data_IF_671389540663
#
_entry.id   IF_671389540663
#
_cell.length_a   1.000
_cell.length_b   1.000
_cell.length_c   1.000
_cell.angle_alpha   90.00
_cell.angle_beta   90.00
_cell.angle_gamma   90.00
#
_symmetry.space_group_name_H-M   'P 1'
#
loop_
_entity.id
_entity.type
_entity.pdbx_description
1 polymer ?
#
# COMPACT_ATOMS: atom_id res chain seq x y z
N UNK A 1 -22.85 -0.78 10.27
CA UNK A 1 -21.43 -0.85 10.48
C UNK A 1 -20.54 -1.41 9.81
N UNK A 2 -19.36 -1.74 9.61
CA UNK A 2 -18.24 -2.14 9.46
C UNK A 2 -17.40 -2.62 10.55
N UNK A 3 -16.56 -3.68 9.93
CA UNK A 3 -15.12 -4.18 11.08
C UNK A 3 -14.23 -3.58 10.22
N UNK A 4 -13.16 -2.61 10.77
CA UNK A 4 -12.17 -2.37 10.31
C UNK A 4 -10.97 -3.57 10.86
N UNK A 5 -10.10 -3.82 10.52
CA UNK A 5 -8.95 -4.83 11.48
C UNK A 5 -7.86 -3.88 11.71
N UNK A 6 -7.45 -3.16 11.00
CA UNK A 6 -5.71 -2.75 10.98
C UNK A 6 -4.83 -3.67 11.59
N UNK A 7 -5.18 -4.46 10.91
CA UNK A 7 -3.79 -5.63 11.60
C UNK A 7 -3.61 -6.75 10.84
N UNK A 8 -3.92 -6.90 9.42
CA UNK A 8 -3.71 -8.24 8.27
C UNK A 8 -2.66 -8.33 8.39
N UNK A 9 -1.99 -9.60 8.42
CA UNK A 9 -0.68 -9.89 8.55
C UNK A 9 -0.85 -11.29 8.27
N UNK A 10 0.35 -11.85 7.59
CA UNK A 10 0.71 -13.22 7.87
C UNK A 10 0.62 -13.95 8.96
N UNK A 11 1.07 -13.53 9.99
CA UNK A 11 0.88 -13.61 11.48
C UNK A 11 -0.44 -14.08 11.88
N UNK A 12 -1.26 -13.11 11.59
CA UNK A 12 -2.97 -13.50 12.37
C UNK A 12 -3.92 -14.30 11.13
N UNK A 13 -3.32 -14.65 10.28
CA UNK A 13 -3.75 -15.84 8.81
C UNK A 13 -3.68 -17.02 9.48
N UNK A 14 -4.52 -17.81 11.00
CA UNK A 14 -4.33 -18.63 11.40
C UNK A 14 -4.68 -19.98 10.14
N UNK A 15 -4.58 -21.24 9.92
CA UNK A 15 -4.67 -22.14 9.54
C UNK A 15 -5.55 -23.52 10.25
N UNK A 16 -6.68 -23.73 9.50
CA UNK A 16 -7.42 -24.76 10.53
C UNK A 16 -6.34 -26.14 9.99
N UNK A 17 -7.20 -27.47 10.18
CA UNK A 17 -6.47 -28.89 9.39
C UNK A 17 -6.71 -29.16 8.65
N UNK A 18 -8.04 -28.43 7.91
CA UNK A 18 -7.97 -28.45 6.55
C UNK A 18 -7.21 -27.27 5.65
N UNK A 19 -5.93 -26.27 6.48
CA UNK A 19 -4.94 -25.58 5.43
C UNK A 19 -6.19 -24.29 5.00
N UNK A 20 -7.40 -24.46 5.33
CA UNK A 20 -8.43 -22.99 5.42
C UNK A 20 -8.08 -21.81 6.33
N UNK A 21 -7.33 -20.62 5.61
CA UNK A 21 -7.27 -19.23 6.61
C UNK A 21 -8.61 -18.58 7.15
N UNK A 22 -8.16 -18.51 8.30
CA UNK A 22 -9.23 -17.83 9.25
C UNK A 22 -8.07 -16.27 9.66
N UNK A 23 -8.74 -15.36 9.66
CA UNK A 23 -8.24 -13.61 10.10
C UNK A 23 -8.67 -14.32 11.67
N UNK A 24 -7.15 -13.81 12.59
CA UNK A 24 -7.66 -13.83 14.17
C UNK A 24 -6.90 -12.99 14.58
N UNK A 25 -6.82 -12.01 15.83
CA UNK A 25 -6.71 -10.79 16.37
C UNK A 25 -7.38 -9.50 15.86
N UNK A 26 -8.33 -9.43 16.18
CA UNK A 26 -9.21 -8.31 16.44
C UNK A 26 -9.02 -7.20 17.72
N UNK A 27 -7.67 -6.99 18.17
CA UNK A 27 -7.55 -5.98 19.55
C UNK A 27 -7.08 -4.83 18.98
N UNK A 28 -7.04 -4.88 17.28
CA UNK A 28 -7.16 -3.19 17.10
C UNK A 28 -8.42 -2.78 16.16
N UNK A 29 -8.59 -3.86 16.05
CA UNK A 29 -10.31 -3.70 15.19
C UNK A 29 -11.39 -2.43 15.67
N UNK A 30 -11.90 -1.75 15.23
CA UNK A 30 -13.27 -1.00 15.35
C UNK A 30 -14.29 -1.28 14.29
N UNK A 31 -15.32 -0.91 14.94
CA UNK A 31 -16.41 -0.71 14.49
C UNK A 31 -16.42 1.04 13.57
N UNK A 32 -16.96 0.88 12.22
CA UNK A 32 -17.10 1.94 10.99
C UNK A 32 -18.16 2.29 11.01
N UNK A 33 -19.35 3.10 11.03
CA UNK A 33 -20.48 3.76 10.21
C UNK A 33 -20.43 3.66 8.34
N UNK A 34 -21.05 3.12 7.60
CA UNK A 34 -20.97 2.93 6.24
C UNK A 34 -21.06 3.96 5.55
N UNK A 35 -21.27 5.46 6.29
CA UNK A 35 -21.74 6.28 6.50
C UNK A 35 -20.30 7.51 5.93
N UNK A 36 -19.24 7.00 5.37
CA UNK A 36 -17.74 7.63 4.96
C UNK A 36 -17.78 8.86 6.48
N UNK A 37 -18.06 9.11 7.15
CA UNK A 37 -17.50 9.69 8.53
C UNK A 37 -15.87 9.47 8.67
N UNK A 38 -15.14 10.32 8.15
CA UNK A 38 -14.09 10.22 8.08
C UNK A 38 -13.61 10.35 9.91
N UNK A 39 -13.08 9.12 10.43
CA UNK A 39 -12.88 9.16 11.74
C UNK A 39 -11.68 9.73 12.02
N UNK A 40 -11.48 10.43 13.01
CA UNK A 40 -9.98 11.12 13.84
C UNK A 40 -9.35 10.14 14.55
N UNK A 41 -8.62 9.03 13.81
CA UNK A 41 -7.80 8.05 14.78
C UNK A 41 -7.01 9.02 15.33
N UNK A 42 -6.95 8.92 17.04
CA UNK A 42 -5.92 9.34 17.72
C UNK A 42 -4.73 9.09 17.83
N UNK A 43 -4.24 7.58 16.81
CA UNK A 43 -3.00 7.45 16.89
C UNK A 43 -2.70 6.28 15.55
N UNK A 44 -1.69 6.15 14.81
CA UNK A 44 -1.53 5.12 14.16
C UNK A 44 -1.72 4.01 15.30
N UNK A 45 -1.76 3.17 14.07
CA UNK A 45 -2.16 1.71 14.61
C UNK A 45 -2.15 0.58 13.35
N UNK A 46 -1.48 -0.91 14.12
CA UNK A 46 -1.02 -1.42 13.12
C UNK A 46 0.32 -2.07 13.11
N UNK A 47 0.94 -3.18 12.38
CA UNK A 47 1.87 -3.65 12.36
C UNK A 47 2.74 -2.86 11.17
N UNK A 48 3.99 -1.75 11.70
CA UNK A 48 4.82 -1.39 10.27
C UNK A 48 5.14 -2.76 9.23
N UNK A 49 5.31 -1.96 8.19
CA UNK A 49 5.25 -2.50 6.65
C UNK A 49 3.79 -2.75 5.68
N UNK A 50 2.81 -3.26 6.85
CA UNK A 50 0.82 -3.49 6.64
C UNK A 50 0.50 -2.15 6.89
N UNK A 51 0.85 -0.97 7.73
CA UNK A 51 -0.12 0.02 7.65
C UNK A 51 -0.10 0.88 6.25
N UNK A 52 -1.30 0.95 6.37
CA UNK A 52 -1.77 2.04 4.89
C UNK A 52 -1.49 3.55 5.20
N UNK A 53 -0.43 3.88 3.98
CA UNK A 53 0.01 5.23 4.22
C UNK A 53 -0.77 6.58 4.82
N UNK A 54 -2.31 6.51 4.88
CA UNK A 54 -3.78 7.20 5.28
C UNK A 54 -3.60 7.68 7.16
N UNK A 55 -2.80 6.53 7.60
CA UNK A 55 -2.89 6.39 8.79
C UNK A 55 -1.70 7.42 9.41
N UNK A 56 -0.58 7.55 8.52
CA UNK A 56 0.00 8.57 8.67
C UNK A 56 0.12 9.77 8.21
N UNK A 57 0.14 9.90 6.77
CA UNK A 57 -0.55 11.25 6.01
C UNK A 57 -1.66 11.11 6.20
N UNK A 58 -2.52 12.68 6.28
CA UNK A 58 -4.01 13.16 6.54
C UNK A 58 -4.01 14.28 5.20
N UNK A 59 -3.49 13.96 4.13
CA UNK A 59 -3.51 14.78 2.79
C UNK A 59 -3.56 14.04 1.64
N UNK A 60 -3.55 12.62 1.84
CA UNK A 60 -4.07 11.57 1.03
C UNK A 60 -5.17 10.85 0.90
N UNK A 61 -6.15 10.81 1.89
CA UNK A 61 -7.18 10.38 2.30
C UNK A 61 -7.66 10.00 3.72
N UNK A 62 -9.12 9.80 3.68
CA UNK A 62 -9.32 9.35 5.16
C UNK A 62 -9.41 8.20 5.14
N UNK A 63 -9.07 7.46 6.61
CA UNK A 63 -8.72 6.05 6.73
C UNK A 63 -10.44 5.35 6.72
N UNK A 64 -10.35 4.20 6.15
CA UNK A 64 -11.41 3.39 5.49
C UNK A 64 -11.22 1.69 5.53
N UNK A 65 -12.41 1.45 5.06
CA UNK A 65 -11.83 -0.01 4.55
C UNK A 65 -10.96 -0.21 3.87
N UNK A 66 -10.34 0.85 2.95
CA UNK A 66 -9.11 0.74 2.12
C UNK A 66 -7.82 0.63 2.68
N UNK A 67 -8.05 1.22 4.46
CA UNK A 67 -6.65 0.80 5.08
C UNK A 67 -6.45 -1.11 5.40
N UNK A 68 -7.21 -1.72 5.29
CA UNK A 68 -7.39 -3.34 5.39
C UNK A 68 -7.14 -3.84 4.10
N UNK A 69 -7.37 -3.27 2.73
CA UNK A 69 -7.41 -3.81 1.68
C UNK A 69 -5.55 -3.16 1.02
N UNK A 70 -5.32 -2.55 1.40
CA UNK A 70 -3.72 -2.12 1.41
C UNK A 70 -2.57 -3.02 2.37
N UNK A 71 -3.35 -3.49 3.21
CA UNK A 71 -2.02 -4.42 4.67
C UNK A 71 -2.31 -5.92 3.54
N UNK A 72 -3.68 -6.10 3.26
CA UNK A 72 -3.22 -7.33 2.46
C UNK A 72 -3.34 -7.57 0.97
N UNK A 73 -3.01 -6.53 0.30
CA UNK A 73 -1.96 -6.65 -0.64
C UNK A 73 -0.68 -6.77 -0.20
N UNK A 74 0.02 -5.84 0.83
CA UNK A 74 1.17 -6.51 1.59
C UNK A 74 1.55 -7.54 1.88
N UNK A 75 0.01 -8.30 2.48
CA UNK A 75 0.04 -10.06 2.43
C UNK A 75 0.55 -10.49 1.10
N UNK A 76 -0.18 -10.26 0.63
CA UNK A 76 0.11 -11.04 -1.07
C UNK A 76 1.93 -10.51 -1.30
N UNK A 77 2.18 -9.52 -1.21
CA UNK A 77 3.57 -9.85 -1.64
C UNK A 77 4.49 -10.18 -0.56
N UNK A 78 3.98 -10.44 0.41
CA UNK A 78 4.66 -11.40 1.04
C UNK A 78 4.64 -12.88 0.57
N UNK A 79 3.72 -13.04 0.48
CA UNK A 79 3.05 -14.88 -0.12
C UNK A 79 3.80 -14.96 -1.72
N UNK A 80 3.48 -13.72 -2.26
CA UNK A 80 4.41 -14.03 -3.82
C UNK A 80 5.74 -14.02 -3.50
N UNK A 81 6.26 -13.01 -2.77
CA UNK A 81 7.88 -13.10 -2.81
C UNK A 81 8.33 -14.47 -2.21
N UNK A 82 7.71 -15.20 -1.51
CA UNK A 82 8.53 -16.29 -0.73
C UNK A 82 9.43 -15.76 0.39
N UNK A 83 9.42 -14.80 0.66
CA UNK A 83 10.51 -14.02 1.49
C UNK A 83 9.56 -13.10 2.41
N UNK A 84 10.52 -12.75 3.65
CA UNK A 84 9.21 -12.11 5.28
C UNK A 84 10.16 -10.76 4.10
N UNK A 85 8.46 -10.09 4.46
CA UNK A 85 8.76 -8.29 4.54
C UNK A 85 9.91 -7.64 5.09
N UNK A 86 10.13 -8.15 6.32
CA UNK A 86 10.74 -7.81 7.26
C UNK A 86 12.13 -7.51 6.43
N UNK A 87 12.91 -8.59 6.09
CA UNK A 87 14.38 -8.54 5.78
C UNK A 87 14.84 -7.46 4.59
N UNK A 88 13.94 -6.57 4.37
CA UNK A 88 14.40 -5.63 3.51
C UNK A 88 14.75 -3.97 4.20
N UNK A 89 14.00 -3.70 5.38
CA UNK A 89 13.99 -2.33 5.73
C UNK A 89 15.40 -2.46 6.64
N UNK A 90 16.15 -3.11 7.23
CA UNK A 90 17.01 -2.73 8.27
C UNK A 90 18.73 -3.03 7.87
N UNK A 91 18.94 -3.77 6.68
CA UNK A 91 20.33 -4.32 6.61
C UNK A 91 20.73 -4.55 5.27
N UNK A 92 21.60 -3.87 4.53
CA UNK A 92 22.61 -3.50 3.75
C UNK A 92 21.29 -2.34 2.44
N UNK A 93 22.14 -1.27 2.75
CA UNK A 93 21.69 0.28 1.86
C UNK A 93 21.24 0.39 0.45
N UNK A 94 21.14 -0.72 -0.03
CA UNK A 94 20.80 -1.00 -1.14
C UNK A 94 19.06 -2.40 -2.37
N UNK A 95 18.77 -2.59 -0.97
CA UNK A 95 17.82 -3.75 -1.28
C UNK A 95 16.51 -2.79 -1.54
N UNK A 96 16.23 -2.76 -3.11
CA UNK A 96 15.15 -1.88 -3.45
C UNK A 96 13.91 -2.94 -2.86
N UNK A 97 12.63 -1.80 -1.93
CA UNK A 97 11.18 -1.78 -1.91
C UNK A 97 10.46 -2.93 -2.51
N UNK A 98 10.79 -3.87 -2.18
CA UNK A 98 10.58 -5.37 -2.84
C UNK A 98 9.01 -4.70 -3.83
N UNK A 99 7.97 -4.23 -3.76
CA UNK A 99 7.07 -3.82 -4.50
C UNK A 99 7.41 -3.00 -5.62
N UNK A 100 8.19 -1.96 -5.43
CA UNK A 100 8.93 -1.20 -6.43
C UNK A 100 9.87 -2.22 -7.52
N UNK A 101 10.76 -2.97 -7.01
CA UNK A 101 11.17 -3.97 -7.53
C UNK A 101 10.65 -4.84 -8.51
N UNK A 102 9.46 -5.33 -7.87
CA UNK A 102 8.15 -6.05 -8.35
C UNK A 102 7.87 -5.83 -9.63
N UNK A 103 7.34 -4.14 -9.54
CA UNK A 103 7.04 -3.59 -10.42
C UNK A 103 8.15 -3.31 -11.67
N UNK A 104 9.15 -3.19 -11.03
CA UNK A 104 10.23 -3.12 -12.14
C UNK A 104 10.23 -3.90 -12.93
N UNK A 105 10.59 -5.21 -12.26
CA UNK A 105 10.72 -6.42 -13.05
C UNK A 105 10.06 -6.62 -13.74
N UNK A 106 8.41 -6.58 -13.86
CA UNK A 106 7.24 -6.83 -14.64
C UNK A 106 7.50 -6.31 -16.28
N UNK A 107 8.15 -4.61 -15.92
CA UNK A 107 7.94 -3.90 -17.02
C UNK A 107 9.20 -3.77 -18.11
N UNK A 108 10.26 -4.35 -17.12
CA UNK A 108 11.20 -4.99 -18.18
C UNK A 108 10.88 -5.92 -18.61
N UNK A 109 9.54 -6.39 -18.84
CA UNK A 109 9.61 -8.47 -19.20
C UNK A 109 10.47 -9.47 -18.52
N UNK A 110 10.91 -9.40 -17.54
CA UNK A 110 11.65 -10.31 -17.02
C UNK A 110 10.71 -11.15 -15.66
N UNK A 111 10.81 -12.30 -15.81
CA UNK A 111 10.01 -13.10 -15.18
C UNK A 111 10.65 -12.67 -13.49
N UNK A 112 9.80 -12.69 -12.42
CA UNK A 112 10.19 -12.98 -11.33
C UNK A 112 11.04 -14.18 -11.14
N UNK A 113 12.09 -13.79 -10.87
CA UNK A 113 13.21 -15.45 -10.28
C UNK A 113 12.40 -15.58 -9.39
N UNK A 114 12.43 -16.71 -10.29
CA UNK A 114 11.34 -17.80 -8.92
C UNK A 114 11.99 -19.38 -9.69
N UNK A 115 13.04 -19.90 -8.47
CA UNK A 115 13.44 -21.45 -8.99
C UNK A 115 11.98 -22.44 -8.22
N UNK A 116 11.91 -23.28 -9.30
CA UNK A 116 10.92 -24.24 -9.30
C UNK A 116 9.93 -23.85 -9.34
N UNK A 117 9.74 -23.27 -10.22
CA UNK A 117 7.89 -22.72 -10.80
C UNK A 117 7.31 -23.22 -11.84
N UNK A 118 6.19 -24.00 -11.63
CA UNK A 118 5.69 -24.22 -13.28
C UNK A 118 5.06 -23.06 -13.93
N UNK A 119 4.30 -23.17 -15.14
CA UNK A 119 3.84 -21.90 -16.15
C UNK A 119 2.80 -21.70 -15.16
N UNK A 120 1.80 -22.41 -14.61
CA UNK A 120 0.53 -22.26 -14.15
C UNK A 120 0.70 -21.31 -12.46
N UNK A 121 1.81 -21.85 -12.29
CA UNK A 121 2.03 -21.56 -10.92
C UNK A 121 2.82 -19.64 -10.74
N UNK A 122 3.70 -19.48 -12.40
CA UNK A 122 3.96 -18.36 -12.62
C UNK A 122 2.87 -17.55 -12.49
N UNK A 123 1.85 -18.11 -13.55
CA UNK A 123 0.65 -17.13 -13.60
C UNK A 123 -0.35 -16.80 -12.67
N UNK A 124 -0.63 -17.92 -11.63
CA UNK A 124 -0.91 -17.67 -10.60
C UNK A 124 0.13 -16.40 -9.87
N UNK A 125 1.04 -16.25 -9.32
CA UNK A 125 2.01 -15.53 -8.89
C UNK A 125 1.88 -14.31 -9.31
N UNK A 126 2.10 -13.58 -11.05
CA UNK A 126 2.36 -12.91 -11.55
C UNK A 126 0.75 -12.34 -11.46
N UNK A 127 -0.34 -12.90 -10.88
CA UNK A 127 -1.74 -12.59 -10.95
C UNK A 127 -1.77 -11.80 -9.46
N UNK A 128 -1.26 -12.76 -8.14
CA UNK A 128 -1.34 -12.16 -7.45
C UNK A 128 -0.59 -10.79 -7.05
N UNK A 129 0.95 -10.37 -7.63
CA UNK A 129 1.59 -9.66 -8.12
C UNK A 129 0.90 -7.89 -8.26
N UNK A 130 0.38 -8.36 -9.22
CA UNK A 130 -0.21 -7.18 -9.88
C UNK A 130 -1.66 -6.73 -9.55
N UNK A 131 -2.50 -7.84 -8.48
CA UNK A 131 -3.37 -7.14 -7.33
C UNK A 131 -2.83 -6.86 -6.92
N UNK A 132 -1.66 -7.30 -6.04
CA UNK A 132 -1.41 -7.00 -4.56
C UNK A 132 -0.77 -5.33 -5.11
N UNK A 133 -0.35 -4.86 -6.24
CA UNK A 133 0.11 -3.61 -6.59
C UNK A 133 -0.96 -2.78 -6.48
N UNK A 134 -1.76 -3.16 -6.76
CA UNK A 134 -3.31 -2.39 -7.00
C UNK A 134 -3.53 -1.82 -5.85
N UNK A 135 -3.62 -2.86 -4.59
CA UNK A 135 -3.85 -3.05 -3.52
C UNK A 135 -3.27 -1.96 -2.45
N UNK A 136 -1.79 -1.78 -2.95
CA UNK A 136 -0.52 -0.91 -2.11
C UNK A 136 -0.38 0.94 -2.95
N UNK A 137 -1.60 0.85 -3.23
CA UNK A 137 -1.15 2.21 -3.64
C UNK A 137 -1.45 3.18 -2.57
N UNK A 138 -0.81 4.36 -2.93
CA UNK A 138 -0.54 5.79 -1.97
C UNK A 138 -1.83 5.77 -1.52
N UNK A 139 -2.88 6.53 -2.72
CA UNK A 139 -4.04 6.83 -2.33
C UNK A 139 -4.70 6.07 -2.02
N UNK A 140 -6.00 6.04 -0.73
CA UNK A 140 -6.93 4.74 -0.97
C UNK A 140 -8.05 4.98 -1.83
N UNK A 141 -8.01 5.98 -2.45
CA UNK A 141 -9.54 6.08 -3.97
C UNK A 141 -8.26 5.10 -4.72
N UNK A 142 -7.56 4.84 -4.68
CA UNK A 142 -7.08 4.10 -6.29
C UNK A 142 -7.34 2.46 -5.93
N UNK A 143 -6.99 2.52 -4.95
CA UNK A 143 -7.32 0.79 -4.30
C UNK A 143 -8.54 0.09 -4.54
N UNK A 144 -8.45 -1.32 -4.99
CA UNK A 144 -10.04 -1.77 -5.44
C UNK A 144 -10.70 -2.28 -4.26
N UNK A 145 -11.93 -2.40 -4.37
CA UNK A 145 -12.44 -2.70 -3.06
C UNK A 145 -12.09 -4.49 -3.19
N UNK A 146 -12.49 -5.32 -2.05
CA UNK A 146 -12.14 -6.44 -2.07
C UNK A 146 -12.94 -7.40 -2.38
N UNK A 147 -14.45 -7.06 -2.99
CA UNK A 147 -15.12 -8.07 -3.85
C UNK A 147 -14.18 -7.79 -5.64
N UNK A 148 -13.83 -6.83 -6.21
CA UNK A 148 -12.61 -6.59 -6.69
C UNK A 148 -11.81 -7.28 -6.82
N UNK A 149 -11.09 -7.58 -5.57
CA UNK A 149 -9.43 -8.21 -5.55
C UNK A 149 -10.19 -9.48 -5.80
N UNK A 150 -11.24 -10.01 -5.38
CA UNK A 150 -11.64 -11.18 -5.72
C UNK A 150 -11.07 -11.90 -7.18
N UNK A 151 -12.12 -10.96 -7.39
CA UNK A 151 -12.19 -10.85 -9.34
C UNK A 151 -10.84 -11.24 -9.57
N UNK A 152 -9.88 -10.13 -9.05
CA UNK A 152 -8.94 -10.18 -9.78
C UNK A 152 -8.26 -11.20 -9.81
N UNK A 153 -8.17 -12.20 -8.34
CA UNK A 153 -7.36 -13.31 -8.26
C UNK A 153 -8.44 -14.81 -8.59
N UNK A 154 -9.58 -14.91 -8.46
CA UNK A 154 -10.17 -15.83 -8.70
C UNK A 154 -10.36 -16.13 -10.28
N UNK A 155 -10.62 -15.05 -11.18
CA UNK A 155 -11.22 -15.06 -12.09
C UNK A 155 -10.52 -16.06 -13.34
N UNK A 156 -11.07 -16.73 -14.40
CA UNK A 156 -10.17 -17.27 -15.17
C UNK A 156 -9.90 -16.64 -16.72
N UNK A 157 -10.32 -15.14 -16.03
CA UNK A 157 -9.87 -14.34 -17.14
C UNK A 157 -8.75 -13.76 -17.09
N UNK A 158 -8.17 -12.67 -18.37
CA UNK A 158 -7.20 -12.26 -18.58
C UNK A 158 -6.43 -11.62 -17.39
N UNK A 159 -4.79 -11.63 -17.25
CA UNK A 159 -4.18 -11.34 -15.79
C UNK A 159 -4.88 -9.51 -15.61
N UNK A 160 -4.82 -9.19 -14.33
CA UNK A 160 -5.52 -7.54 -14.21
C UNK A 160 -4.30 -6.35 -14.93
N UNK A 161 -4.91 -5.43 -15.35
CA UNK A 161 -3.79 -4.43 -16.15
C UNK A 161 -2.85 -3.91 -15.26
N UNK A 162 -1.75 -3.60 -15.41
CA UNK A 162 -0.66 -3.24 -14.64
C UNK A 162 -0.70 -1.60 -13.96
N UNK A 163 -1.29 -1.64 -12.35
CA UNK A 163 -1.46 -0.28 -12.20
C UNK A 163 -0.51 0.57 -11.92
N UNK A 164 -0.52 2.04 -11.64
CA UNK A 164 1.09 3.03 -11.52
C UNK A 164 1.96 2.54 -10.97
N UNK A 165 2.87 2.86 -10.83
CA UNK A 165 4.19 2.59 -10.32
C UNK A 165 4.13 3.41 -8.61
N UNK A 166 3.81 2.14 -7.67
CA UNK A 166 4.31 2.49 -6.13
C UNK A 166 5.02 3.44 -5.70
N UNK A 167 4.26 4.73 -5.07
CA UNK A 167 5.33 5.45 -4.44
C UNK A 167 5.47 5.25 -2.98
N UNK A 168 6.80 5.72 -2.71
CA UNK A 168 7.14 5.62 -1.08
C UNK A 168 6.52 6.52 -0.01
N UNK A 169 6.48 7.51 -1.58
CA UNK A 169 6.03 9.13 -0.21
C UNK A 169 5.16 9.78 -0.68
N UNK A 170 4.29 10.57 -0.23
CA UNK A 170 3.52 11.27 -0.74
C UNK A 170 4.04 12.21 -2.04
N UNK A 171 3.56 12.37 -3.33
CA UNK A 171 4.43 13.81 -3.88
C UNK A 171 4.03 14.95 -3.70
N UNK A 172 4.43 15.76 -2.81
CA UNK A 172 3.62 17.49 -2.97
C UNK A 172 3.37 17.84 -3.70
N UNK A 173 1.87 17.52 -4.28
CA UNK A 173 1.10 18.56 -5.27
C UNK A 173 1.52 20.06 -4.79
N UNK A 174 2.22 20.45 -6.41
CA UNK A 174 2.52 21.46 -7.23
C UNK A 174 1.22 22.11 -7.15
N UNK A 175 0.43 22.82 -6.31
CA UNK A 175 -0.70 23.75 -6.28
C UNK A 175 0.02 24.71 -7.94
N UNK A 176 -0.86 24.19 -8.59
CA UNK A 176 -0.81 25.07 -9.88
C UNK A 176 -0.45 26.66 -9.75
N UNK A 177 0.42 27.45 -10.65
CA UNK A 177 0.81 28.27 -10.11
C UNK A 177 -0.34 29.79 -10.25
N UNK A 178 -0.92 30.09 -9.24
CA UNK A 178 -1.66 31.38 -9.40
C UNK A 178 -1.00 32.40 -9.88
N UNK A 179 -1.56 32.28 -11.08
CA UNK A 179 -0.80 33.75 -11.83
C UNK A 179 -1.62 35.53 -11.13
N UNK A 180 -1.06 35.58 -10.25
CA UNK A 180 -1.65 36.79 -9.62
C UNK A 180 -0.34 37.58 -10.26
N UNK A 181 -0.79 38.38 -11.42
CA UNK A 181 -0.33 39.56 -11.66
C UNK A 181 -0.33 40.83 -10.34
N UNK A 182 1.15 40.65 -10.17
CA UNK A 182 1.97 41.57 -9.12
C UNK A 182 2.70 41.94 -10.14
N UNK A 183 2.73 43.64 -10.60
CA UNK A 183 4.30 44.34 -11.48
C UNK A 183 4.94 44.73 -9.86
N UNK A 184 6.28 44.83 -10.89
CA UNK A 184 7.43 44.91 -9.93
C UNK A 184 7.68 46.35 -9.02
N UNK A 185 7.67 46.64 -7.99
CA UNK A 185 8.32 47.51 -7.32
C UNK A 185 9.62 47.18 -6.33
N UNK A 186 10.61 46.76 -6.35
CA UNK A 186 11.83 46.53 -5.77
C UNK A 186 11.97 47.34 -3.94
N UNK A 187 12.78 46.16 -3.61
CA UNK A 187 13.97 46.77 -2.60
C UNK A 187 14.52 45.60 -2.27
N UNK A 188 15.73 45.25 -1.78
CA UNK A 188 15.98 44.81 -0.95
C UNK A 188 15.48 44.77 0.38
N UNK A 189 16.21 43.16 1.04
CA UNK A 189 16.00 42.50 2.29
C UNK A 189 16.71 41.32 2.19
N UNK A 190 17.29 40.86 2.64
CA UNK A 190 18.19 39.83 3.07
C UNK A 190 17.23 39.28 4.00
N UNK A 191 16.61 37.91 3.93
CA UNK A 191 15.82 37.02 4.94
C UNK A 191 16.81 35.71 5.03
N UNK A 192 17.45 35.74 6.78
CA UNK A 192 18.39 34.74 7.06
C UNK A 192 16.95 33.76 7.63
N UNK A 193 17.24 32.69 7.62
CA UNK A 193 16.48 31.61 7.99
C UNK A 193 17.07 31.11 9.42
N UNK A 194 16.50 31.58 10.89
CA UNK A 194 17.31 31.20 12.22
C UNK A 194 15.86 29.63 12.43
N UNK A 195 16.47 28.81 12.39
CA UNK A 195 16.10 27.70 13.23
C UNK A 195 15.53 27.66 14.58
N UNK A 196 14.36 27.45 15.28
CA UNK A 196 13.95 27.71 16.46
C UNK A 196 13.59 26.49 16.84
N UNK A 197 14.43 25.51 17.52
CA UNK A 197 13.82 24.20 18.18
C UNK A 197 13.01 24.28 19.56
N UNK A 198 11.56 23.89 19.00
CA UNK A 198 11.16 23.01 20.22
C UNK A 198 9.80 22.56 19.18
#
# INVERSE_FOLDING_TARGET
MQILHFDIKPHNILLDENFNPKISDFGLAKLYPVDNSIVSLTAARGTMGYIAPELFYKNIGGVSYKADVYSFGMLLMEMASRRKNWSTMVEHSNQIYFPLWAYDQYNKGNDLEMRDVNEEEKKIIKKMVITALWCIQMKPSDRPSMNKVIEMLGGDGECPKMPLRPFLYPQEMHVGAVQENLNPIGSNGELTWTLSAR
#
